data_IF_512003774786
#
_entry.id   IF_512003774786
#
_cell.length_a   1.000
_cell.length_b   1.000
_cell.length_c   1.000
_cell.angle_alpha   90.00
_cell.angle_beta   90.00
_cell.angle_gamma   90.00
#
_symmetry.space_group_name_H-M   'P 1'
#
loop_
_entity.id
_entity.type
_entity.pdbx_description
1 polymer ?
#
# COMPACT_ATOMS: atom_id res chain seq x y z
N UNK A 1 -1.15 -14.85 9.38
CA UNK A 1 -0.48 -15.51 10.42
C UNK A 1 0.72 -15.43 10.19
N UNK A 2 1.60 -15.50 11.20
CA UNK A 2 2.98 -15.78 11.38
C UNK A 2 3.37 -17.51 11.71
N UNK A 3 4.67 -17.75 10.79
CA UNK A 3 4.38 -18.89 10.46
C UNK A 3 5.06 -19.63 12.08
N UNK A 4 4.67 -20.82 12.45
CA UNK A 4 5.10 -21.55 13.29
C UNK A 4 6.63 -22.25 12.43
N UNK A 5 7.60 -22.21 13.33
CA UNK A 5 8.62 -23.11 13.31
C UNK A 5 7.94 -24.55 13.30
N UNK A 6 7.90 -25.04 14.10
CA UNK A 6 6.57 -26.69 14.13
C UNK A 6 6.36 -26.84 12.93
N UNK A 7 5.35 -25.91 11.99
CA UNK A 7 4.09 -26.01 11.21
C UNK A 7 4.81 -25.81 10.10
N UNK A 8 6.40 -25.13 9.89
CA UNK A 8 7.22 -24.73 8.68
C UNK A 8 8.10 -25.68 8.68
N UNK A 9 8.67 -26.69 9.81
CA UNK A 9 9.46 -27.42 9.37
C UNK A 9 8.43 -29.52 9.00
N UNK A 10 6.88 -29.05 9.39
CA UNK A 10 6.53 -30.12 8.93
C UNK A 10 5.87 -30.25 7.73
N UNK A 11 5.26 -29.26 7.46
CA UNK A 11 4.78 -28.61 6.01
C UNK A 11 4.79 -27.15 5.71
N UNK A 12 5.80 -27.19 5.36
CA UNK A 12 6.38 -25.62 4.59
C UNK A 12 5.42 -24.97 3.52
N UNK A 13 5.13 -26.18 2.85
CA UNK A 13 4.29 -25.37 1.66
C UNK A 13 2.52 -25.66 2.34
N UNK A 14 2.03 -25.63 3.11
CA UNK A 14 0.77 -24.89 4.11
C UNK A 14 -0.20 -26.09 2.96
N UNK A 15 -0.01 -27.15 2.99
CA UNK A 15 -0.78 -28.36 2.35
C UNK A 15 -2.27 -28.64 3.58
N UNK A 16 -1.14 -28.68 4.66
CA UNK A 16 -2.84 -28.89 5.79
C UNK A 16 -3.37 -27.70 6.45
N UNK A 17 -2.93 -26.20 5.74
CA UNK A 17 -4.17 -25.48 5.84
C UNK A 17 -4.03 -24.64 7.10
N UNK A 18 -2.37 -24.97 7.97
CA UNK A 18 -2.32 -24.75 9.27
C UNK A 18 -1.99 -22.98 9.13
N UNK A 19 -1.78 -22.54 8.26
CA UNK A 19 -1.80 -20.53 8.13
C UNK A 19 -2.42 -20.54 6.87
N UNK A 20 -2.89 -19.21 6.81
CA UNK A 20 -3.51 -18.58 5.79
C UNK A 20 -2.41 -18.22 4.38
N UNK A 21 -2.47 -18.71 3.18
CA UNK A 21 -1.38 -18.56 2.33
C UNK A 21 -2.32 -17.63 2.05
N UNK A 22 -0.79 -16.17 1.37
CA UNK A 22 -0.75 -14.75 1.00
C UNK A 22 -1.60 -14.79 -0.60
N UNK A 23 -2.46 -13.91 -0.29
CA UNK A 23 -2.82 -13.55 -1.28
C UNK A 23 -2.08 -12.04 -2.19
N UNK A 24 -1.91 -11.91 -3.48
CA UNK A 24 -1.48 -11.12 -4.21
C UNK A 24 -3.26 -10.07 -4.01
N UNK A 25 -3.17 -8.75 -4.04
CA UNK A 25 -4.08 -8.19 -4.01
C UNK A 25 -4.35 -7.63 -5.32
N UNK A 26 -5.54 -7.51 -5.99
CA UNK A 26 -5.52 -7.06 -7.30
C UNK A 26 -5.44 -5.63 -7.40
N UNK A 27 -4.94 -4.98 -8.89
CA UNK A 27 -4.91 -3.37 -8.40
C UNK A 27 -5.81 -2.90 -8.40
N UNK A 28 -7.29 -3.00 -8.32
CA UNK A 28 -8.04 -2.05 -7.72
C UNK A 28 -8.22 -2.06 -6.25
N UNK A 29 -7.96 -3.19 -5.56
CA UNK A 29 -7.77 -3.28 -3.98
C UNK A 29 -6.71 -2.13 -3.39
N UNK A 30 -5.95 -3.12 -4.46
CA UNK A 30 -4.07 -2.28 -4.31
C UNK A 30 -4.31 -0.59 -3.96
N UNK A 31 -4.83 0.03 -4.82
CA UNK A 31 -4.80 1.28 -5.12
C UNK A 31 -5.95 1.77 -4.01
N UNK A 32 -7.01 1.17 -3.76
CA UNK A 32 -7.70 1.49 -3.04
C UNK A 32 -7.00 1.21 -1.82
N UNK A 33 -6.34 0.74 -1.32
CA UNK A 33 -5.41 0.24 -0.05
C UNK A 33 -4.62 1.46 0.19
N UNK A 34 -3.77 1.84 -0.87
CA UNK A 34 -2.86 3.01 -1.35
C UNK A 34 -3.72 4.41 -0.73
N UNK A 35 -4.90 4.99 -1.02
CA UNK A 35 -5.58 6.09 -0.84
C UNK A 35 -6.30 5.41 0.46
N UNK A 36 -6.39 4.27 0.98
CA UNK A 36 -7.01 4.29 2.17
C UNK A 36 -6.36 4.77 3.00
N UNK A 37 -4.81 4.31 3.21
CA UNK A 37 -3.83 4.44 3.81
C UNK A 37 -3.49 6.39 3.97
N UNK A 38 -3.48 6.46 2.67
CA UNK A 38 -3.36 8.29 2.72
C UNK A 38 -4.31 8.91 3.34
N UNK A 39 -5.65 8.21 3.58
CA UNK A 39 -6.66 9.27 4.19
C UNK A 39 -7.35 10.08 2.79
N UNK A 40 -7.17 9.55 2.05
CA UNK A 40 -7.96 9.95 0.80
C UNK A 40 -8.86 9.81 -0.09
N UNK A 41 -9.22 8.30 -0.08
CA UNK A 41 -10.04 7.57 0.05
C UNK A 41 -12.16 7.91 -0.23
N UNK A 42 -12.11 8.42 -1.22
CA UNK A 42 -13.51 8.55 -1.41
C UNK A 42 -14.45 7.50 -1.54
N UNK A 43 -15.14 7.36 -0.78
CA UNK A 43 -16.03 5.96 -0.40
C UNK A 43 -17.35 6.19 -0.89
N UNK A 44 -17.89 7.64 -1.19
CA UNK A 44 -19.02 7.88 -2.20
C UNK A 44 -20.10 6.96 -2.96
N UNK A 45 -21.16 6.30 -2.55
CA UNK A 45 -21.58 5.32 -3.42
C UNK A 45 -22.62 5.81 -4.77
N UNK A 46 -21.87 4.86 -5.99
CA UNK A 46 -22.99 5.63 -6.95
C UNK A 46 -22.40 7.34 -7.60
N UNK A 47 -22.72 7.32 -9.03
CA UNK A 47 -22.46 8.77 -9.41
C UNK A 47 -21.49 8.45 -10.62
N UNK A 48 -21.10 9.73 -11.08
CA UNK A 48 -20.26 9.70 -12.38
C UNK A 48 -18.69 8.79 -12.58
N UNK A 49 -18.49 8.20 -12.99
CA UNK A 49 -17.46 7.41 -13.14
C UNK A 49 -16.00 8.48 -13.16
N UNK A 50 -15.02 8.35 -12.51
CA UNK A 50 -13.84 9.19 -12.52
C UNK A 50 -12.27 8.80 -13.23
N UNK A 51 -11.43 9.59 -13.81
CA UNK A 51 -10.20 8.98 -14.70
C UNK A 51 -9.11 8.95 -13.37
N UNK A 52 -8.89 7.70 -13.93
CA UNK A 52 -7.71 6.87 -13.00
C UNK A 52 -6.43 7.24 -13.08
N UNK A 53 -6.46 8.02 -14.79
CA UNK A 53 -5.35 8.60 -14.71
C UNK A 53 -4.64 10.37 -14.46
N UNK A 54 -5.74 10.49 -13.45
CA UNK A 54 -5.82 11.61 -12.90
C UNK A 54 -5.22 11.52 -11.17
N UNK A 55 -4.24 12.59 -11.06
CA UNK A 55 -3.40 12.24 -9.92
C UNK A 55 -4.31 12.66 -8.78
N UNK A 56 -5.32 13.59 -8.89
CA UNK A 56 -6.14 13.73 -7.66
C UNK A 56 -6.98 13.07 -7.70
N UNK A 57 -7.54 11.96 -8.73
CA UNK A 57 -8.53 10.77 -8.56
C UNK A 57 -8.61 9.94 -7.03
N UNK A 58 -9.41 10.33 -6.37
CA UNK A 58 -9.36 9.38 -4.86
C UNK A 58 -10.37 8.73 -4.71
N UNK A 59 -11.00 8.79 -6.04
CA UNK A 59 -12.38 7.84 -5.83
C UNK A 59 -12.03 6.06 -5.68
N UNK A 60 -12.83 5.40 -5.35
CA UNK A 60 -12.77 4.07 -5.20
C UNK A 60 -12.31 3.35 -6.93
N UNK A 61 -11.69 2.44 -6.75
CA UNK A 61 -10.97 2.28 -8.10
C UNK A 61 -12.53 1.18 -9.09
N UNK A 62 -13.06 1.02 -8.38
CA UNK A 62 -14.38 0.42 -8.97
C UNK A 62 -15.32 1.21 -9.65
N UNK A 63 -15.49 2.41 -9.43
CA UNK A 63 -15.77 3.78 -10.21
C UNK A 63 -15.11 4.28 -11.38
N UNK A 64 -13.72 3.79 -11.28
CA UNK A 64 -12.61 4.38 -12.51
C UNK A 64 -13.31 3.82 -14.35
N UNK A 65 -13.20 5.50 -14.62
CA UNK A 65 -13.16 5.11 -15.97
C UNK A 65 -12.32 4.15 -17.15
N UNK A 66 -13.01 2.75 -17.43
CA UNK A 66 -11.79 2.04 -18.39
C UNK A 66 -12.04 2.56 -20.07
N UNK A 67 -10.90 2.88 -19.96
CA UNK A 67 -10.95 3.48 -21.45
C UNK A 67 -10.59 2.42 -22.10
N UNK A 68 -11.38 1.41 -23.26
CA UNK A 68 -10.98 0.53 -23.79
C UNK A 68 -9.54 0.21 -24.77
N UNK A 69 -9.50 1.80 -25.57
CA UNK A 69 -8.65 2.07 -26.51
C UNK A 69 -7.38 1.48 -25.73
N UNK A 70 -7.21 2.46 -24.92
CA UNK A 70 -5.66 3.06 -24.00
C UNK A 70 -6.76 2.60 -22.26
N UNK A 71 -6.09 1.75 -21.55
CA UNK A 71 -6.49 1.26 -19.90
C UNK A 71 -5.40 2.54 -19.33
N UNK A 72 -5.88 3.07 -18.02
CA UNK A 72 -4.94 3.35 -17.39
C UNK A 72 -3.51 3.11 -16.93
N UNK A 73 -1.92 3.24 -17.33
CA UNK A 73 -1.12 2.74 -17.00
C UNK A 73 -0.69 1.93 -15.89
N UNK A 74 -1.04 2.57 -14.80
CA UNK A 74 -0.80 1.86 -13.63
C UNK A 74 -1.94 0.34 -13.82
N UNK A 75 -3.11 0.11 -14.42
CA UNK A 75 -4.17 -1.25 -14.31
C UNK A 75 -3.32 -2.08 -15.28
N UNK A 76 -2.64 -1.09 -16.62
CA UNK A 76 -1.94 -2.10 -17.25
C UNK A 76 -0.86 -2.86 -16.73
N UNK A 77 -0.11 -2.54 -15.89
CA UNK A 77 1.36 -2.68 -15.43
C UNK A 77 1.21 -4.01 -14.37
N UNK A 78 -0.41 -3.93 -13.28
CA UNK A 78 -0.62 -4.40 -12.37
C UNK A 78 -1.84 -5.93 -13.22
N UNK A 79 -1.95 -6.13 -13.92
CA UNK A 79 -2.01 -7.39 -14.72
C UNK A 79 -3.87 -6.78 -15.07
N UNK A 80 -4.36 -5.73 -14.86
CA UNK A 80 -5.88 -5.47 -15.23
C UNK A 80 -6.36 -6.45 -16.69
N UNK A 81 -7.35 -7.10 -15.82
CA UNK A 81 -7.71 -8.12 -17.69
C UNK A 81 -7.99 -7.20 -19.06
N UNK A 82 -7.57 -7.44 -20.22
CA UNK A 82 -7.81 -6.71 -21.48
C UNK A 82 -9.33 -6.41 -21.64
N UNK A 83 -9.71 -5.13 -21.67
CA UNK A 83 -11.32 -4.61 -21.72
C UNK A 83 -11.59 -5.31 -23.40
N UNK A 84 -10.58 -5.43 -24.24
CA UNK A 84 -11.04 -5.95 -25.32
C UNK A 84 -11.44 -7.31 -25.97
N UNK A 85 -11.14 -8.17 -24.90
CA UNK A 85 -11.25 -10.19 -25.32
C UNK A 85 -11.61 -10.53 -23.93
N UNK A 86 -11.77 -11.58 -24.48
CA UNK A 86 -11.91 -12.55 -23.10
C UNK A 86 -11.00 -12.81 -21.69
N UNK A 87 -11.01 -12.63 -20.83
CA UNK A 87 -10.15 -13.01 -19.67
C UNK A 87 -11.11 -14.00 -19.29
N UNK A 88 -10.28 -15.39 -19.28
CA UNK A 88 -11.06 -16.60 -18.36
C UNK A 88 -10.60 -16.63 -16.59
N UNK A 89 -9.27 -15.91 -16.45
CA UNK A 89 -8.95 -15.63 -15.33
C UNK A 89 -8.00 -14.89 -15.18
N UNK A 90 -7.49 -13.87 -14.13
CA UNK A 90 -6.75 -12.93 -13.91
C UNK A 90 -5.27 -13.68 -13.99
N UNK A 91 -4.68 -13.08 -14.76
CA UNK A 91 -3.11 -13.44 -14.72
C UNK A 91 -2.70 -12.71 -13.52
N UNK A 92 -1.37 -13.35 -12.72
CA UNK A 92 -0.59 -12.04 -11.86
C UNK A 92 0.55 -12.66 -11.95
N UNK A 93 1.62 -11.29 -12.44
CA UNK A 93 2.64 -10.86 -12.35
C UNK A 93 3.42 -10.80 -11.44
N UNK A 94 4.75 -11.07 -11.28
CA UNK A 94 5.57 -10.03 -9.68
C UNK A 94 6.89 -9.65 -10.80
N UNK A 95 7.09 -8.53 -11.50
CA UNK A 95 8.03 -8.22 -12.62
C UNK A 95 8.45 -6.82 -11.35
N UNK A 96 9.49 -6.80 -11.98
CA UNK A 96 10.55 -5.95 -11.13
C UNK A 96 9.97 -4.36 -11.83
N UNK A 97 9.15 -3.99 -12.96
CA UNK A 97 8.95 -2.78 -13.41
C UNK A 97 7.71 -2.43 -12.51
N UNK A 98 6.97 -3.51 -12.25
CA UNK A 98 5.98 -2.95 -11.48
C UNK A 98 6.28 -2.31 -10.09
N UNK A 99 7.54 -2.84 -9.37
CA UNK A 99 8.40 -1.99 -8.25
C UNK A 99 8.49 -0.98 -8.42
N UNK A 100 9.44 -0.61 -9.50
CA UNK A 100 10.18 0.67 -10.44
C UNK A 100 9.22 1.46 -10.81
N UNK A 101 7.66 1.48 -10.41
CA UNK A 101 6.52 2.08 -11.21
C UNK A 101 6.04 2.56 -10.02
N UNK A 102 6.34 2.16 -8.64
CA UNK A 102 6.01 2.71 -7.22
C UNK A 102 7.14 3.50 -6.69
N UNK A 103 8.51 3.48 -7.32
CA UNK A 103 9.37 4.56 -7.00
C UNK A 103 9.50 4.96 -7.67
N UNK A 104 8.59 5.34 -9.14
CA UNK A 104 8.86 6.73 -9.82
C UNK A 104 7.27 6.96 -10.01
N UNK A 105 7.04 6.94 -9.58
CA UNK A 105 5.12 7.21 -9.87
C UNK A 105 4.50 8.63 -9.15
N UNK A 106 4.25 9.65 -9.72
CA UNK A 106 3.25 10.85 -9.24
C UNK A 106 2.61 10.08 -8.30
N UNK A 107 1.78 9.63 -8.90
CA UNK A 107 0.61 9.02 -8.07
C UNK A 107 0.68 8.89 -6.27
N UNK A 108 1.80 7.87 -6.73
CA UNK A 108 2.64 6.93 -5.35
C UNK A 108 3.27 8.12 -4.45
N UNK A 109 4.06 9.04 -4.47
CA UNK A 109 4.58 10.25 -4.48
C UNK A 109 3.75 11.03 -3.41
N UNK A 110 2.33 11.40 -4.16
CA UNK A 110 1.63 12.48 -4.14
C UNK A 110 0.34 11.33 -2.58
N UNK A 111 0.46 10.04 -2.92
CA UNK A 111 -0.11 8.85 -1.26
C UNK A 111 0.88 9.13 -0.33
N UNK A 112 2.39 9.06 -0.46
CA UNK A 112 3.09 9.01 0.35
C UNK A 112 3.07 10.91 1.24
N UNK A 113 3.04 11.75 0.65
CA UNK A 113 2.85 12.86 0.90
C UNK A 113 1.69 13.39 2.17
N UNK A 114 1.09 12.82 1.31
CA UNK A 114 -0.93 12.83 2.00
C UNK A 114 -0.64 12.03 2.99
N UNK A 115 0.02 10.71 3.63
CA UNK A 115 0.26 10.27 4.30
C UNK A 115 1.19 10.72 5.42
N UNK A 116 1.96 11.57 5.26
CA UNK A 116 2.87 11.71 6.39
C UNK A 116 2.22 13.33 6.94
N UNK A 117 1.33 13.87 6.23
CA UNK A 117 0.60 15.22 6.10
C UNK A 117 -0.29 14.44 7.31
N UNK A 118 -1.36 13.71 6.83
CA UNK A 118 -2.59 13.08 7.89
C UNK A 118 -1.59 12.79 9.02
N UNK A 119 -0.55 12.00 9.35
CA UNK A 119 -0.09 11.70 10.28
C UNK A 119 0.53 12.38 11.13
N UNK A 120 1.40 13.32 10.61
CA UNK A 120 2.17 14.62 11.08
C UNK A 120 0.44 15.29 11.92
N UNK A 121 -0.25 15.92 11.20
CA UNK A 121 -2.00 16.73 11.81
C UNK A 121 -2.42 15.74 13.08
N UNK A 122 -2.05 14.41 12.66
CA UNK A 122 -2.63 13.80 13.66
C UNK A 122 -2.11 13.50 15.28
N UNK A 123 -0.71 13.96 15.58
CA UNK A 123 0.24 13.78 16.05
C UNK A 123 0.73 15.42 17.00
N UNK A 124 0.00 16.31 16.06
CA UNK A 124 -0.27 17.63 16.63
C UNK A 124 -1.68 17.87 17.13
N UNK A 125 -2.55 16.82 16.99
CA UNK A 125 -3.76 17.46 17.60
C UNK A 125 -3.57 16.85 19.19
N UNK A 126 -2.92 15.74 19.53
CA UNK A 126 -3.01 15.09 20.71
C UNK A 126 -2.25 15.93 21.76
N UNK A 127 -1.89 17.04 21.75
CA UNK A 127 -1.38 18.10 22.97
C UNK A 127 -0.27 17.33 23.66
N UNK A 128 0.22 16.57 22.85
CA UNK A 128 1.36 15.66 23.85
C UNK A 128 2.86 16.49 23.76
N UNK A 129 3.04 16.97 24.68
CA UNK A 129 4.42 17.58 24.93
C UNK A 129 5.66 16.41 24.66
N UNK A 130 5.72 15.66 23.32
CA UNK A 130 6.53 14.69 22.91
C UNK A 130 7.59 15.23 22.64
N UNK A 131 8.70 14.86 23.36
CA UNK A 131 10.40 15.20 22.84
C UNK A 131 10.56 14.58 21.62
N UNK A 132 11.35 15.16 20.58
CA UNK A 132 11.60 14.63 19.10
C UNK A 132 11.60 13.09 19.36
N UNK A 133 12.49 12.61 19.51
CA UNK A 133 13.00 11.33 19.43
C UNK A 133 11.38 10.26 19.80
N UNK A 134 10.41 10.92 21.02
CA UNK A 134 9.80 10.06 20.95
C UNK A 134 8.48 10.28 20.27
N UNK A 135 8.61 11.91 19.31
CA UNK A 135 7.56 11.84 18.37
C UNK A 135 7.74 11.31 17.01
N UNK A 136 9.64 10.76 16.40
CA UNK A 136 9.75 10.49 15.36
C UNK A 136 9.06 8.49 15.75
N UNK A 137 9.32 7.99 17.02
CA UNK A 137 8.63 6.94 17.27
C UNK A 137 7.18 6.14 17.00
N UNK A 138 6.34 7.81 17.52
CA UNK A 138 4.74 7.99 17.35
C UNK A 138 4.98 8.15 15.77
N UNK A 139 5.43 8.43 15.06
CA UNK A 139 5.35 8.68 13.55
C UNK A 139 5.39 6.94 13.08
N UNK A 140 6.86 6.94 12.82
CA UNK A 140 6.47 5.38 12.77
C UNK A 140 5.86 4.47 12.89
N UNK A 141 5.44 4.48 14.17
CA UNK A 141 4.31 3.34 14.89
C UNK A 141 2.96 3.58 14.12
N UNK A 142 2.58 5.31 13.88
CA UNK A 142 1.29 5.41 12.90
C UNK A 142 1.24 5.07 11.57
N UNK A 143 2.52 5.44 11.01
CA UNK A 143 2.31 4.84 9.29
C UNK A 143 2.30 3.31 9.17
N UNK A 144 3.13 2.63 10.19
CA UNK A 144 3.29 1.06 10.01
C UNK A 144 1.95 0.74 10.06
N UNK A 145 0.79 1.21 11.18
CA UNK A 145 -0.74 1.27 11.71
C UNK A 145 -1.57 1.35 10.45
N UNK A 146 -1.22 2.71 9.67
CA UNK A 146 -2.10 2.97 8.56
C UNK A 146 -1.72 2.49 7.72
N UNK A 147 -0.79 2.16 7.22
CA UNK A 147 -0.45 0.95 6.15
C UNK A 147 -0.21 -0.33 6.05
N UNK A 148 0.48 -1.07 6.67
CA UNK A 148 0.36 -2.39 7.29
C UNK A 148 -0.68 -2.79 8.30
N UNK A 149 -1.17 -2.05 9.24
CA UNK A 149 -2.87 -2.28 9.99
C UNK A 149 -1.81 -3.36 10.99
N UNK A 150 -0.69 -3.25 11.23
CA UNK A 150 0.09 -3.90 12.62
C UNK A 150 1.16 -2.74 13.05
N UNK A 151 1.68 -2.65 14.25
CA UNK A 151 2.89 -2.32 14.58
C UNK A 151 4.41 -2.80 14.48
N UNK A 152 5.45 -1.51 14.03
CA UNK A 152 6.55 -2.03 13.76
C UNK A 152 7.17 -3.76 14.69
N UNK A 153 7.96 -4.19 14.28
CA UNK A 153 8.46 -5.13 14.80
C UNK A 153 10.13 -4.10 16.06
N UNK A 154 10.93 -4.22 17.04
CA UNK A 154 11.60 -3.83 17.23
C UNK A 154 13.15 -3.75 16.22
N UNK A 155 13.06 -4.38 15.66
CA UNK A 155 14.15 -4.55 14.51
C UNK A 155 13.71 -3.70 13.22
N UNK A 156 12.17 -3.89 12.72
CA UNK A 156 11.61 -2.70 11.86
C UNK A 156 11.80 -1.53 12.43
N UNK A 157 11.48 -1.23 13.45
CA UNK A 157 11.70 0.21 14.28
C UNK A 157 13.51 0.97 14.40
N UNK A 158 14.16 0.11 14.49
CA UNK A 158 15.53 -0.02 14.75
C UNK A 158 15.87 0.57 12.96
N UNK A 159 15.76 -0.16 11.91
CA UNK A 159 15.58 0.31 10.70
C UNK A 159 14.84 1.39 10.05
N UNK A 160 13.91 1.69 10.55
CA UNK A 160 12.97 2.86 10.10
C UNK A 160 13.59 4.47 10.61
N UNK A 161 13.96 4.16 11.98
CA UNK A 161 14.81 5.18 13.07
C UNK A 161 15.89 5.29 11.76
N UNK A 162 16.85 4.59 11.49
CA UNK A 162 18.18 4.46 10.43
C UNK A 162 18.19 4.86 9.40
N UNK A 163 16.68 4.75 8.74
CA UNK A 163 16.30 5.35 7.12
C UNK A 163 16.07 6.75 7.65
N UNK A 164 15.48 7.15 8.49
CA UNK A 164 14.65 8.57 8.48
C UNK A 164 16.02 9.65 9.05
N UNK A 165 17.23 8.99 9.27
CA UNK A 165 18.65 9.94 9.56
C UNK A 165 19.01 10.38 8.35
N UNK A 166 18.56 9.02 7.01
CA UNK A 166 19.55 9.85 5.85
C UNK A 166 18.29 10.75 4.70
N UNK A 167 16.92 10.25 5.18
CA UNK A 167 16.00 10.29 4.00
C UNK A 167 14.85 10.61 5.07
N UNK A 168 13.94 11.70 4.04
CA UNK A 168 12.62 12.22 4.29
C UNK A 168 11.28 11.18 4.98
N UNK A 169 10.20 11.26 5.52
CA UNK A 169 9.40 10.62 5.96
C UNK A 169 8.66 10.05 4.93
N UNK A 170 8.47 11.36 3.69
CA UNK A 170 7.69 11.21 2.20
C UNK A 170 8.67 9.91 1.76
N UNK A 171 9.75 9.61 1.48
CA UNK A 171 10.68 8.66 0.89
C UNK A 171 10.59 7.48 1.98
N UNK A 172 10.09 7.66 3.36
CA UNK A 172 9.98 6.65 4.17
C UNK A 172 8.40 5.82 4.03
N UNK A 173 7.45 6.83 3.65
CA UNK A 173 6.38 5.88 3.49
C UNK A 173 6.17 5.78 1.94
N UNK A 174 6.74 6.20 0.90
CA UNK A 174 7.24 5.45 -0.52
C UNK A 174 7.44 4.21 -0.07
N UNK A 175 8.73 3.74 0.73
CA UNK A 175 9.63 3.04 1.41
C UNK A 175 8.19 1.86 1.61
N UNK A 176 7.46 2.08 2.42
CA UNK A 176 6.14 1.51 3.41
C UNK A 176 5.52 0.69 1.83
N UNK A 177 5.04 1.73 1.44
CA UNK A 177 4.02 1.55 0.33
C UNK A 177 5.01 0.31 -0.66
N UNK A 178 6.25 0.24 -1.24
CA UNK A 178 6.48 -0.44 -1.44
C UNK A 178 6.91 -2.15 -1.33
N UNK A 179 6.26 -2.22 0.16
CA UNK A 179 6.85 -4.03 0.70
C UNK A 179 6.08 -4.47 -0.36
N UNK A 180 6.54 -5.76 0.17
CA UNK A 180 5.80 -6.87 -0.34
C UNK A 180 4.76 -7.19 0.50
N UNK A 181 4.41 -6.92 1.91
CA UNK A 181 3.27 -6.71 2.76
C UNK A 181 2.40 -6.04 2.28
N UNK A 182 2.45 -5.25 2.02
CA UNK A 182 1.35 -3.91 0.97
C UNK A 182 0.70 -4.42 -0.22
N UNK A 183 1.43 -5.52 -0.93
CA UNK A 183 0.72 -5.90 -2.14
C UNK A 183 0.19 -7.57 -1.76
N UNK A 184 0.91 -8.63 -1.03
CA UNK A 184 0.57 -9.86 -0.36
C UNK A 184 -0.47 -9.73 1.05
N UNK A 185 -1.53 -10.01 1.53
CA UNK A 185 -1.89 -10.05 1.83
C UNK A 185 -2.04 -11.56 2.42
N UNK A 186 -2.03 -11.36 4.03
CA UNK A 186 -1.68 -12.69 4.51
C UNK A 186 -3.07 -13.84 4.53
#
# INVERSE_FOLDING_TARGET
>A
SQPRAEGSAVDPANHLLWRMNPRRLDIEAYRDCLLQASGLLDTTMSGPSDDLERDSSTRRTVYGRIRRGRPASLLQLYDFPSPKMHSPKRETTTSPLQQLFIMNSSFIQEQAKSLVESVESELTRDDLELTAASREQALIQLMYRRVLGRGPSSTESRLAEQFLQAATAEEFAQALFATNEMIFWP
#
